data_IF_716552913759
#
_entry.id   IF_716552913759
#
_cell.length_a   1.000
_cell.length_b   1.000
_cell.length_c   1.000
_cell.angle_alpha   90.00
_cell.angle_beta   90.00
_cell.angle_gamma   90.00
#
_symmetry.space_group_name_H-M   'P 1'
#
loop_
_entity.id
_entity.type
_entity.pdbx_description
1 polymer ?
#
# COMPACT_ATOMS: atom_id res chain seq x y z
N UNK A 1 14.49 11.66 16.08
CA UNK A 1 14.34 10.74 16.11
C UNK A 1 14.14 9.95 14.92
N UNK A 2 14.27 8.65 14.31
CA UNK A 2 14.38 8.41 12.77
C UNK A 2 13.42 7.03 13.38
N UNK A 3 12.41 6.97 12.15
CA UNK A 3 11.11 6.26 12.56
C UNK A 3 10.48 5.97 10.92
N UNK A 4 10.11 4.76 10.92
CA UNK A 4 10.07 4.04 9.98
C UNK A 4 8.51 3.82 9.32
N UNK A 5 8.05 3.92 7.53
CA UNK A 5 6.99 3.25 6.96
C UNK A 5 7.09 2.61 5.89
N UNK A 6 5.52 1.73 6.19
CA UNK A 6 5.89 0.66 4.87
C UNK A 6 5.27 1.17 3.96
N UNK A 7 4.85 0.90 2.47
CA UNK A 7 3.58 1.23 1.55
C UNK A 7 4.51 0.46 0.63
N UNK A 8 3.21 -0.27 -0.32
CA UNK A 8 3.29 -1.15 -1.39
C UNK A 8 2.41 -0.67 -2.71
N UNK A 9 3.30 0.04 -3.43
CA UNK A 9 2.82 0.31 -4.97
C UNK A 9 1.75 -0.42 -5.72
N UNK A 10 0.57 -0.36 -5.48
CA UNK A 10 -0.19 -1.41 -6.43
C UNK A 10 -0.39 -1.82 -7.94
N UNK A 11 -0.88 -2.44 -8.79
CA UNK A 11 -0.81 -3.08 -10.17
C UNK A 11 -1.42 -1.74 -10.37
N UNK A 12 -2.42 -0.92 -10.29
CA UNK A 12 -2.62 0.41 -11.02
C UNK A 12 -1.88 1.22 -10.80
N UNK A 13 -1.23 1.89 -10.02
CA UNK A 13 0.00 2.28 -10.04
C UNK A 13 1.13 2.44 -11.08
N UNK A 14 1.47 1.47 -11.12
CA UNK A 14 2.68 0.37 -12.25
C UNK A 14 1.91 1.11 -13.45
N UNK A 15 0.88 0.38 -13.90
CA UNK A 15 -0.05 0.45 -15.30
C UNK A 15 -0.08 2.00 -15.64
N UNK A 16 -0.33 2.88 -14.73
CA UNK A 16 -0.72 4.24 -15.03
C UNK A 16 0.84 5.01 -14.86
N UNK A 17 2.05 4.08 -14.75
CA UNK A 17 3.27 5.13 -14.18
C UNK A 17 3.62 5.98 -13.89
N UNK A 18 2.81 5.61 -12.45
CA UNK A 18 2.53 6.94 -11.01
C UNK A 18 3.73 6.13 -10.16
N UNK A 19 4.19 5.18 -10.33
CA UNK A 19 5.59 4.61 -9.31
C UNK A 19 6.51 5.92 -8.94
N UNK A 20 6.93 6.36 -10.35
CA UNK A 20 8.04 7.44 -9.61
C UNK A 20 7.52 8.43 -9.35
N UNK A 21 6.34 8.88 -9.79
CA UNK A 21 5.65 10.16 -9.27
C UNK A 21 5.18 10.23 -7.78
N UNK A 22 5.05 8.60 -7.31
CA UNK A 22 4.36 8.22 -5.80
C UNK A 22 5.41 8.58 -5.04
N UNK A 23 6.46 8.11 -5.65
CA UNK A 23 7.94 7.66 -4.66
C UNK A 23 8.73 9.56 -4.35
N UNK A 24 8.53 10.26 -5.20
CA UNK A 24 9.01 11.72 -5.40
C UNK A 24 8.21 12.46 -4.31
N UNK A 25 6.64 12.09 -4.35
CA UNK A 25 5.96 12.60 -3.34
C UNK A 25 6.48 12.30 -1.67
N UNK A 26 6.70 10.70 -1.85
CA UNK A 26 7.18 10.77 -0.03
C UNK A 26 8.73 11.15 0.02
N UNK A 27 9.40 11.16 -0.93
CA UNK A 27 10.66 11.82 -0.80
C UNK A 27 10.51 13.65 -0.72
N UNK A 28 9.83 14.45 -1.34
CA UNK A 28 9.46 15.78 -1.11
C UNK A 28 8.94 15.89 0.48
N UNK A 29 8.04 14.89 1.23
CA UNK A 29 7.50 14.94 2.40
C UNK A 29 8.91 14.51 3.28
N UNK A 30 10.08 14.87 2.63
CA UNK A 30 10.94 14.17 3.99
C UNK A 30 11.03 12.90 4.67
N UNK A 31 10.21 12.03 3.21
CA UNK A 31 11.16 10.57 3.55
C UNK A 31 12.04 9.78 2.66
N UNK A 32 13.09 8.79 3.76
CA UNK A 32 14.16 8.40 2.73
C UNK A 32 13.48 6.58 2.19
N UNK A 33 14.43 6.71 1.05
CA UNK A 33 14.12 4.65 0.82
C UNK A 33 15.19 4.18 1.37
N UNK A 34 14.58 3.56 2.27
CA UNK A 34 15.26 2.07 3.39
C UNK A 34 15.54 1.15 2.23
N UNK A 35 14.73 0.41 1.60
CA UNK A 35 14.61 -0.57 0.65
C UNK A 35 13.66 -0.75 0.26
N UNK A 36 13.51 -0.94 -1.08
CA UNK A 36 12.59 -1.15 -2.17
C UNK A 36 12.95 -2.07 -3.18
N UNK A 37 11.68 -3.40 -3.34
CA UNK A 37 11.48 -4.12 -4.06
C UNK A 37 10.34 -4.37 -5.43
N UNK A 38 10.67 -5.70 -5.49
CA UNK A 38 9.24 -6.08 -7.07
C UNK A 38 8.67 -7.55 -6.82
N UNK A 39 7.49 -7.66 -6.68
CA UNK A 39 6.68 -9.11 -6.42
C UNK A 39 6.07 -8.92 -8.07
N UNK A 40 6.38 -9.92 -8.13
CA UNK A 40 5.30 -10.92 -9.03
C UNK A 40 4.26 -11.59 -7.96
N UNK A 41 2.87 -10.95 -7.76
CA UNK A 41 1.99 -11.37 -6.56
C UNK A 41 1.46 -12.48 -7.28
N UNK A 42 1.82 -13.49 -5.96
CA UNK A 42 1.09 -15.19 -6.14
C UNK A 42 -0.08 -15.05 -5.03
N UNK A 43 -0.84 -16.08 -5.07
CA UNK A 43 -1.78 -16.46 -4.51
C UNK A 43 -1.33 -16.33 -2.89
N UNK A 44 -0.92 -17.32 -2.47
CA UNK A 44 -0.20 -17.49 -0.94
C UNK A 44 -0.06 -15.95 -0.90
N UNK A 45 1.09 -14.99 -1.35
CA UNK A 45 1.63 -13.94 -0.87
C UNK A 45 -0.38 -12.85 -0.18
N UNK A 46 -0.70 -12.57 -1.71
CA UNK A 46 -1.78 -11.71 -1.32
C UNK A 46 -2.80 -12.16 -0.45
N UNK A 47 -2.89 -13.43 -0.16
CA UNK A 47 -4.09 -13.86 1.40
C UNK A 47 -3.13 -13.94 2.17
N UNK A 48 -2.33 -14.27 2.18
CA UNK A 48 -1.80 -13.81 3.54
C UNK A 48 -1.88 -12.16 4.07
N UNK A 49 -0.79 -11.64 3.51
CA UNK A 49 -1.22 -9.85 3.10
C UNK A 49 -2.49 -9.35 3.61
N UNK A 50 -3.90 -9.95 3.16
CA UNK A 50 -5.01 -9.44 3.45
C UNK A 50 -5.79 -10.84 4.18
N UNK A 51 -5.05 -11.84 4.86
CA UNK A 51 -5.70 -12.89 5.83
C UNK A 51 -6.88 -12.09 7.04
N UNK A 52 -5.85 -11.39 7.83
CA UNK A 52 -7.36 -11.09 8.61
C UNK A 52 -8.83 -10.13 7.91
N UNK A 53 -8.44 -9.78 7.05
CA UNK A 53 -9.42 -9.13 6.13
C UNK A 53 -10.50 -10.26 5.03
N UNK A 54 -9.93 -10.81 4.65
CA UNK A 54 -10.49 -11.75 4.12
C UNK A 54 -11.05 -12.99 5.30
N UNK A 55 -10.91 -13.07 6.63
CA UNK A 55 -11.31 -13.53 7.62
C UNK A 55 -12.31 -12.77 7.91
N UNK A 56 -13.03 -11.63 8.04
CA UNK A 56 -13.77 -10.68 8.51
C UNK A 56 -14.65 -10.67 7.53
N UNK A 57 -14.28 -10.43 6.11
CA UNK A 57 -15.71 -10.38 4.80
C UNK A 57 -15.40 -11.57 4.08
N UNK A 58 -15.25 -12.44 4.20
CA UNK A 58 -15.22 -14.09 3.46
C UNK A 58 -14.90 -14.23 2.20
N UNK A 59 -15.58 -15.14 1.43
CA UNK A 59 -15.26 -15.50 0.03
C UNK A 59 -15.23 -14.45 -0.53
N UNK A 60 -15.87 -13.98 -1.25
CA UNK A 60 -16.57 -12.86 -2.12
C UNK A 60 -15.18 -11.70 -2.34
N UNK A 61 -14.93 -11.46 -0.58
CA UNK A 61 -14.24 -10.57 -0.56
C UNK A 61 -12.21 -11.10 -1.63
N UNK A 62 -12.10 -12.38 -0.79
CA UNK A 62 -10.97 -13.11 -1.17
C UNK A 62 -10.81 -13.11 -2.75
N UNK A 63 -11.87 -13.80 -3.14
CA UNK A 63 -11.97 -13.68 -4.76
C UNK A 63 -11.63 -12.43 -5.25
N UNK A 64 -11.94 -11.10 -4.72
CA UNK A 64 -12.36 -10.27 -5.65
C UNK A 64 -10.44 -9.75 -5.41
N UNK A 65 -9.99 -9.72 -4.57
CA UNK A 65 -8.19 -9.57 -4.08
C UNK A 65 -7.90 -10.74 -5.16
N UNK A 66 -7.72 -11.89 -5.22
CA UNK A 66 -6.88 -12.78 -5.77
C UNK A 66 -7.20 -12.86 -7.74
N UNK A 67 -8.63 -12.39 -8.11
CA UNK A 67 -8.97 -11.55 -9.28
C UNK A 67 -8.03 -10.29 -9.70
N UNK A 68 -8.00 -9.58 -8.81
CA UNK A 68 -7.38 -8.07 -8.79
C UNK A 68 -5.75 -8.36 -8.60
N UNK A 69 -5.11 -9.13 -8.10
CA UNK A 69 -3.72 -8.72 -7.95
C UNK A 69 -3.21 -9.66 -8.35
N UNK A 70 -3.38 -11.41 -8.32
CA UNK A 70 -2.61 -12.68 -8.27
C UNK A 70 -2.12 -12.43 -10.09
N UNK A 71 -0.80 -12.62 -10.52
CA UNK A 71 0.12 -12.31 -11.46
C UNK A 71 0.51 -10.89 -11.99
N UNK A 72 0.22 -9.76 -10.61
CA UNK A 72 0.45 -8.53 -11.50
C UNK A 72 1.54 -7.99 -10.51
N UNK A 73 2.31 -7.35 -10.84
CA UNK A 73 3.40 -6.82 -10.21
C UNK A 73 2.93 -5.78 -9.33
N UNK A 74 3.74 -5.88 -7.68
CA UNK A 74 3.51 -4.66 -6.86
C UNK A 74 5.13 -4.42 -6.22
N UNK A 75 4.76 -3.20 -5.56
CA UNK A 75 6.39 -2.73 -5.15
C UNK A 75 6.50 -2.08 -3.83
N UNK A 76 6.87 -3.06 -2.87
CA UNK A 76 6.97 -2.93 -0.97
C UNK A 76 8.41 -1.98 -1.27
N UNK A 77 7.90 -1.05 -0.17
CA UNK A 77 9.19 -0.17 -0.33
C UNK A 77 9.12 0.20 1.42
N UNK A 78 10.20 0.12 2.28
CA UNK A 78 10.35 0.78 3.46
C UNK A 78 10.76 1.89 3.45
N UNK A 79 10.43 2.38 3.75
CA UNK A 79 11.23 3.86 3.96
C UNK A 79 11.21 4.41 5.34
N UNK A 80 11.98 5.74 5.66
CA UNK A 80 12.19 6.61 7.00
C UNK A 80 11.98 7.84 6.76
N UNK A 81 11.99 8.49 8.03
CA UNK A 81 11.58 10.02 8.41
C UNK A 81 12.30 10.13 9.41
N UNK A 82 13.04 11.09 9.79
CA UNK A 82 13.58 11.98 10.60
C UNK A 82 12.32 12.88 12.05
N UNK A 83 11.31 11.68 12.06
CA UNK A 83 9.99 11.79 12.75
C UNK A 83 9.52 10.82 13.47
N UNK A 84 9.00 10.98 14.84
CA UNK A 84 8.69 9.89 15.86
C UNK A 84 7.66 9.40 14.94
N UNK A 85 6.75 9.96 14.43
CA UNK A 85 5.56 9.68 13.17
C UNK A 85 5.19 9.31 11.81
N UNK A 86 6.56 8.38 11.49
CA UNK A 86 6.59 8.16 10.16
C UNK A 86 5.25 7.53 9.52
N UNK A 87 4.78 6.32 10.47
CA UNK A 87 3.52 5.75 10.23
C UNK A 87 2.44 7.03 9.46
N UNK A 88 1.92 7.31 11.09
CA UNK A 88 1.06 8.81 10.86
C UNK A 88 1.18 9.55 9.40
N UNK A 89 2.34 10.36 9.45
CA UNK A 89 2.83 10.79 8.22
C UNK A 89 2.46 10.41 7.11
N UNK A 90 2.98 8.89 6.69
CA UNK A 90 2.58 7.82 5.60
C UNK A 90 1.46 8.23 4.97
N UNK A 91 0.30 8.18 5.87
CA UNK A 91 -1.11 7.62 5.69
C UNK A 91 -1.55 8.97 4.98
N UNK A 92 -1.40 10.14 6.13
CA UNK A 92 -2.16 11.37 5.87
C UNK A 92 -1.29 12.10 4.43
N UNK A 93 -0.01 11.85 4.10
CA UNK A 93 0.30 12.03 2.36
C UNK A 93 -0.64 11.18 1.62
N UNK A 94 -0.82 9.57 1.54
CA UNK A 94 -1.45 8.88 1.20
C UNK A 94 -2.87 9.30 0.94
N UNK A 95 -3.79 9.65 2.17
CA UNK A 95 -5.20 9.82 1.91
C UNK A 95 -5.98 8.71 1.94
N UNK A 96 -7.19 9.26 1.75
CA UNK A 96 -8.41 8.46 2.18
C UNK A 96 -8.35 6.66 1.51
N UNK A 97 -8.93 6.02 1.73
CA UNK A 97 -8.71 4.88 1.55
C UNK A 97 -10.03 4.90 -0.01
N UNK A 98 -10.67 5.55 -0.12
CA UNK A 98 -11.72 5.71 -1.08
C UNK A 98 -11.45 6.61 -2.07
N UNK A 99 -10.74 7.08 -3.43
CA UNK A 99 -9.52 8.16 -3.53
C UNK A 99 -10.64 9.48 -4.24
N UNK A 100 -12.02 9.04 -4.20
CA UNK A 100 -13.30 9.82 -4.21
C UNK A 100 -13.34 10.75 -3.30
N UNK A 101 -12.58 10.02 -1.96
CA UNK A 101 -12.86 11.12 -1.10
C UNK A 101 -11.74 11.80 -0.10
N UNK A 102 -10.87 11.09 -1.02
CA UNK A 102 -9.30 11.75 -0.88
C UNK A 102 -9.35 13.05 -1.12
N UNK A 103 -8.58 13.89 0.02
CA UNK A 103 -8.50 15.62 -0.50
C UNK A 103 -7.65 15.50 -1.38
N UNK A 104 -7.57 16.88 -1.30
CA UNK A 104 -6.52 17.73 -2.82
C UNK A 104 -4.97 17.86 -2.13
N UNK A 105 -4.01 17.39 -2.45
CA UNK A 105 -2.55 17.55 -1.99
C UNK A 105 -2.26 16.50 -1.31
N UNK A 106 -3.32 15.18 -1.46
CA UNK A 106 -2.93 13.43 -0.77
C UNK A 106 -2.77 12.69 -2.48
N UNK A 107 -2.04 11.55 -2.00
CA UNK A 107 -1.63 11.17 -3.57
C UNK A 107 -3.19 10.47 -4.06
N UNK A 108 -3.49 10.05 -3.22
CA UNK A 108 -5.25 9.35 -3.40
C UNK A 108 -6.03 10.42 -4.26
N UNK A 109 -6.12 11.59 -3.61
CA UNK A 109 -6.95 12.78 -4.09
C UNK A 109 -6.13 13.32 -5.08
N UNK A 110 -4.99 13.63 -5.31
CA UNK A 110 -4.13 14.09 -6.77
C UNK A 110 -4.37 13.15 -8.32
N UNK A 111 -3.90 11.72 -7.88
CA UNK A 111 -3.88 11.04 -8.58
C UNK A 111 -4.94 9.64 -9.05
N UNK A 112 -5.64 9.50 -7.71
CA UNK A 112 -6.43 8.96 -7.73
C UNK A 112 -7.63 8.66 -8.76
N UNK A 113 -8.39 7.50 -9.62
CA UNK A 113 -10.00 7.78 -10.62
C UNK A 113 -10.62 6.43 -10.19
N UNK A 114 -10.83 6.06 -8.95
CA UNK A 114 -11.37 5.14 -8.72
C UNK A 114 -12.41 5.52 -7.19
N UNK A 115 -13.19 4.63 -7.10
CA UNK A 115 -14.42 4.46 -5.98
C UNK A 115 -14.56 3.65 -5.75
N UNK A 116 -14.52 3.27 -4.04
CA UNK A 116 -15.21 2.10 -3.50
C UNK A 116 -16.08 2.07 -3.62
N UNK A 117 -17.75 2.29 -4.11
CA UNK A 117 -18.46 2.03 -4.81
C UNK A 117 -18.17 1.41 -6.20
N UNK A 118 -18.09 1.56 -6.58
CA UNK A 118 -17.50 1.15 -8.48
C UNK A 118 -16.69 0.08 -7.83
N UNK A 119 -15.93 -0.23 -7.67
CA UNK A 119 -15.39 -1.97 -6.47
C UNK A 119 -15.82 -2.46 -6.24
N UNK A 120 -16.99 -2.09 -5.52
CA UNK A 120 -17.80 -3.55 -4.60
C UNK A 120 -18.67 -3.92 -5.75
N UNK A 121 -19.34 -2.88 -6.43
CA UNK A 121 -20.05 -3.22 -7.67
C UNK A 121 -19.85 -4.02 -8.88
N UNK A 122 -18.28 -3.94 -9.22
CA UNK A 122 -17.56 -4.86 -9.95
C UNK A 122 -17.04 -5.99 -9.21
N UNK A 123 -17.06 -6.29 -8.09
CA UNK A 123 -16.33 -6.98 -7.12
C UNK A 123 -14.95 -7.49 -7.59
N UNK A 124 -14.39 -6.60 -7.45
CA UNK A 124 -12.73 -6.16 -7.56
C UNK A 124 -12.65 -5.39 -6.35
N UNK A 125 -11.01 -5.61 -5.98
CA UNK A 125 -10.18 -4.27 -4.98
C UNK A 125 -10.26 -2.96 -5.53
N UNK A 126 -10.57 -1.92 -4.69
CA UNK A 126 -10.48 -0.47 -5.09
C UNK A 126 -8.72 -0.21 -5.82
N UNK A 127 -8.90 0.23 -6.79
CA UNK A 127 -7.50 1.04 -7.67
C UNK A 127 -7.21 2.22 -6.75
N UNK A 128 -6.62 2.14 -5.97
CA UNK A 128 -6.30 3.40 -5.27
C UNK A 128 -4.78 3.56 -4.77
N UNK A 129 -3.77 3.13 -5.73
CA UNK A 129 -2.51 3.63 -5.92
C UNK A 129 -1.64 2.78 -5.37
N UNK A 130 -2.12 2.69 -4.15
CA UNK A 130 -0.68 1.90 -3.18
C UNK A 130 -1.48 1.45 -1.85
N UNK A 131 -0.75 0.77 -0.77
CA UNK A 131 -1.32 0.31 0.32
C UNK A 131 -0.20 1.19 1.65
N UNK A 132 -0.41 1.73 2.89
CA UNK A 132 0.32 1.80 3.55
C UNK A 132 -0.08 1.05 5.08
N UNK A 133 1.10 0.69 5.63
CA UNK A 133 0.68 -0.16 7.16
C UNK A 133 0.36 1.01 8.19
N UNK A 134 -0.71 0.65 8.80
CA UNK A 134 -1.20 1.21 9.86
C UNK A 134 -0.97 1.26 11.37
N UNK A 135 -0.08 0.24 11.75
CA UNK A 135 0.40 0.79 13.09
C UNK A 135 1.94 -0.24 12.98
N UNK A 136 2.78 -0.07 13.83
CA UNK A 136 4.47 -0.55 13.88
C UNK A 136 4.06 -2.05 13.56
N UNK A 137 3.17 -3.06 14.46
CA UNK A 137 2.93 -4.40 14.31
C UNK A 137 2.93 -4.88 12.75
N UNK A 138 1.83 -4.30 12.38
CA UNK A 138 1.34 -4.24 10.87
C UNK A 138 2.69 -4.00 10.00
N UNK A 139 3.39 -2.92 10.06
CA UNK A 139 4.93 -2.93 9.73
C UNK A 139 5.82 -3.71 9.54
N UNK A 140 5.93 -4.34 10.52
CA UNK A 140 6.64 -5.47 10.91
C UNK A 140 6.55 -6.54 9.97
N UNK A 141 5.02 -7.35 10.36
CA UNK A 141 4.56 -8.27 9.81
C UNK A 141 4.77 -8.13 8.31
N UNK A 142 4.31 -7.02 7.54
CA UNK A 142 4.09 -6.42 6.36
C UNK A 142 5.83 -6.65 5.12
N UNK A 143 6.47 -6.10 5.86
CA UNK A 143 8.20 -5.96 5.58
C UNK A 143 8.78 -7.63 5.67
N UNK A 144 8.26 -8.45 6.81
CA UNK A 144 8.69 -9.95 6.97
C UNK A 144 8.06 -10.77 5.33
N UNK A 145 6.66 -10.42 5.35
CA UNK A 145 6.33 -11.17 4.23
C UNK A 145 6.36 -11.06 2.93
N UNK A 146 6.59 -9.24 2.77
CA UNK A 146 7.21 -8.85 1.14
C UNK A 146 8.24 -8.72 1.15
N UNK A 147 9.12 -8.59 1.67
CA UNK A 147 11.14 -8.78 1.92
C UNK A 147 11.34 -10.07 2.11
N UNK A 148 10.89 -10.92 3.08
CA UNK A 148 11.28 -12.87 2.87
C UNK A 148 11.98 -12.07 4.68
N UNK A 149 12.17 -11.33 4.89
CA UNK A 149 13.21 -10.77 5.83
C UNK A 149 12.94 -10.37 6.93
N UNK A 150 13.29 -10.57 8.46
CA UNK A 150 12.77 -9.85 9.60
C UNK A 150 13.30 -8.30 9.73
N UNK A 151 12.67 -6.99 10.19
CA UNK A 151 13.49 -6.06 10.13
C UNK A 151 13.18 -5.52 11.68
N UNK A 152 14.35 -5.43 12.19
CA UNK A 152 14.50 -4.21 13.13
C UNK A 152 14.20 -3.31 13.18
N UNK A 153 13.56 -2.49 14.34
CA UNK A 153 13.36 -1.22 14.57
C UNK A 153 14.71 -0.85 15.59
N UNK A 154 15.71 -0.01 15.10
CA UNK A 154 16.70 0.64 15.49
C UNK A 154 16.57 1.82 16.04
#
# INVERSE_FOLDING_TARGET
MKSYAFIILKPDALERELVIPIILRFQEAGFMIERLGYRNVTESLITKHYQEVIERFGEAFKEAVLSSYVSKGMIPVLLSQESEAAIFNSRVLTGATDPSKAGKGTIRGDYGNDTLEAANLENRSCNNLLHCSDSEESLLEEVKLWFGQKFDLK
#
